data_IF_351796123423
#
_entry.id   IF_351796123423
#
_cell.length_a   1.000
_cell.length_b   1.000
_cell.length_c   1.000
_cell.angle_alpha   90.00
_cell.angle_beta   90.00
_cell.angle_gamma   90.00
#
_symmetry.space_group_name_H-M   'P 1'
#
loop_
_entity.id
_entity.type
_entity.pdbx_description
1 polymer ?
#
# COMPACT_ATOMS: atom_id res chain seq x y z
N UNK A 1 -39.99 11.55 60.01
CA UNK A 1 -38.68 11.43 59.93
C UNK A 1 -38.18 10.74 58.43
N UNK A 2 -38.24 11.44 57.42
CA UNK A 2 -37.91 10.69 55.97
C UNK A 2 -36.77 10.30 56.08
N UNK A 3 -37.29 9.03 55.25
CA UNK A 3 -36.24 8.11 55.08
C UNK A 3 -35.55 8.12 53.38
N UNK A 4 -33.91 8.64 53.41
CA UNK A 4 -33.49 8.79 52.60
C UNK A 4 -33.04 8.23 52.41
N UNK A 5 -33.30 7.01 50.65
CA UNK A 5 -32.78 5.71 50.42
C UNK A 5 -31.73 6.00 49.24
N UNK A 6 -30.76 5.77 49.42
CA UNK A 6 -29.28 6.13 49.16
C UNK A 6 -29.63 4.91 47.46
N UNK A 7 -29.24 6.12 46.28
CA UNK A 7 -29.34 4.96 45.27
C UNK A 7 -27.53 4.98 44.89
N UNK A 8 -27.71 3.46 44.88
CA UNK A 8 -25.82 3.40 44.45
C UNK A 8 -26.37 2.80 42.92
N UNK A 9 -25.54 4.27 42.13
CA UNK A 9 -25.68 4.04 40.70
C UNK A 9 -24.71 3.00 40.71
N UNK A 10 -24.49 1.83 40.12
CA UNK A 10 -23.47 0.70 39.49
C UNK A 10 -23.41 1.02 38.17
N UNK A 11 -22.61 1.81 37.74
CA UNK A 11 -21.65 2.10 36.46
C UNK A 11 -20.82 0.76 36.13
N UNK A 12 -21.95 0.19 34.96
CA UNK A 12 -20.70 -1.08 34.59
C UNK A 12 -20.56 -0.48 33.35
N UNK A 13 -19.01 -0.12 33.73
CA UNK A 13 -17.95 0.05 32.71
C UNK A 13 -17.72 -1.44 31.95
N UNK A 14 -18.12 -1.67 30.97
CA UNK A 14 -18.63 -2.61 29.63
C UNK A 14 -17.20 -2.27 29.36
N UNK A 15 -16.31 -2.74 29.97
CA UNK A 15 -14.85 -2.87 29.23
C UNK A 15 -15.49 -3.73 27.52
N UNK A 16 -15.75 -3.27 26.98
CA UNK A 16 -15.44 -3.41 25.68
C UNK A 16 -13.79 -3.62 25.11
N UNK A 17 -13.78 -5.15 24.76
CA UNK A 17 -12.48 -5.58 24.50
C UNK A 17 -12.95 -4.94 22.83
N UNK A 18 -12.00 -4.12 22.46
CA UNK A 18 -12.07 -3.44 21.00
C UNK A 18 -11.31 -4.91 20.07
N UNK A 19 -12.12 -5.72 19.84
CA UNK A 19 -12.00 -7.14 19.03
C UNK A 19 -11.17 -6.33 17.91
N UNK A 20 -9.83 -6.69 17.50
CA UNK A 20 -8.91 -6.27 16.49
C UNK A 20 -10.23 -6.34 15.01
N UNK A 21 -10.81 -5.52 14.21
CA UNK A 21 -11.26 -5.83 12.96
C UNK A 21 -10.72 -6.85 12.59
N UNK A 22 -11.02 -7.65 12.38
CA UNK A 22 -10.02 -9.17 10.79
C UNK A 22 -10.88 -8.22 9.46
N UNK A 23 -11.43 -6.94 9.58
CA UNK A 23 -11.81 -6.33 8.11
C UNK A 23 -11.30 -4.29 8.44
N UNK A 24 -10.41 -3.77 8.40
CA UNK A 24 -9.69 -2.81 8.31
C UNK A 24 -9.72 -2.24 7.33
N UNK A 25 -10.52 -0.57 7.23
CA UNK A 25 -10.61 -0.34 6.02
C UNK A 25 -10.24 1.81 6.58
N UNK A 26 -8.73 1.59 5.53
CA UNK A 26 -8.64 3.04 5.60
C UNK A 26 -9.01 4.00 4.34
N UNK A 27 -9.06 5.77 4.38
CA UNK A 27 -8.82 6.38 3.37
C UNK A 27 -7.89 7.15 2.89
N UNK A 28 -7.64 7.01 1.62
CA UNK A 28 -6.74 8.27 1.13
C UNK A 28 -7.72 9.38 0.29
N UNK A 29 -7.38 11.05 0.74
CA UNK A 29 -7.69 11.20 0.18
C UNK A 29 -6.66 12.46 -0.24
N UNK A 30 -6.57 12.63 -1.74
CA UNK A 30 -5.57 13.95 -2.31
C UNK A 30 -6.01 14.43 -3.26
N UNK A 31 -6.51 15.89 -2.98
CA UNK A 31 -7.03 16.59 -4.12
C UNK A 31 -8.60 16.41 -4.43
N UNK A 32 -8.82 15.39 -5.41
CA UNK A 32 -10.64 15.31 -5.88
C UNK A 32 -10.40 13.54 -5.97
N UNK A 33 -9.58 13.07 -5.43
CA UNK A 33 -9.22 11.55 -5.60
C UNK A 33 -9.82 11.11 -4.44
N UNK A 34 -10.56 10.25 -3.36
CA UNK A 34 -11.32 9.57 -2.57
C UNK A 34 -10.76 7.70 -2.81
N UNK A 35 -10.06 7.21 -2.31
CA UNK A 35 -9.40 6.04 -2.65
C UNK A 35 -9.77 5.15 -1.05
N UNK A 36 -10.31 4.18 -1.24
CA UNK A 36 -10.44 3.17 0.04
C UNK A 36 -9.30 1.88 0.28
N UNK A 37 -9.04 1.95 0.65
CA UNK A 37 -8.03 0.93 1.37
C UNK A 37 -8.06 -0.10 2.03
N UNK A 38 -7.85 -1.44 2.48
CA UNK A 38 -8.88 -2.01 3.89
C UNK A 38 -7.84 -3.02 3.38
N UNK A 39 -7.50 -4.38 4.99
CA UNK A 39 -7.09 -5.37 5.08
C UNK A 39 -7.91 -6.31 5.12
N UNK A 40 -7.31 -7.35 4.99
CA UNK A 40 -8.97 -8.93 5.72
C UNK A 40 -7.99 -9.94 6.09
N UNK A 41 -8.05 -10.55 7.33
CA UNK A 41 -7.68 -11.49 8.03
C UNK A 41 -8.63 -12.66 7.32
N UNK A 42 -9.81 -12.45 6.96
CA UNK A 42 -10.77 -13.82 6.61
C UNK A 42 -10.06 -14.41 5.59
N UNK A 43 -10.18 -15.89 5.12
CA UNK A 43 -9.78 -16.48 4.39
C UNK A 43 -11.09 -16.53 3.91
N UNK A 44 -11.04 -17.31 2.57
CA UNK A 44 -12.49 -17.91 1.73
C UNK A 44 -13.41 -16.06 1.38
N UNK A 45 -13.29 -15.57 1.14
CA UNK A 45 -14.05 -14.04 0.64
C UNK A 45 -14.42 -14.68 -0.59
N UNK A 46 -15.67 -14.61 -0.94
CA UNK A 46 -15.71 -14.80 -2.28
C UNK A 46 -16.92 -13.11 -2.96
N UNK A 47 -16.88 -12.53 -1.93
CA UNK A 47 -17.56 -11.15 -2.84
C UNK A 47 -16.68 -10.13 -1.78
N UNK A 48 -16.75 -9.18 -1.93
CA UNK A 48 -16.85 -7.98 -1.43
C UNK A 48 -17.64 -6.70 -1.82
N UNK A 49 -18.15 -5.75 -1.07
CA UNK A 49 -19.07 -4.97 -1.50
C UNK A 49 -18.67 -3.23 -0.77
N UNK A 50 -18.88 -2.49 -1.95
CA UNK A 50 -18.28 -1.10 -0.96
C UNK A 50 -19.58 -0.18 -0.57
N UNK A 51 -19.91 0.30 0.52
CA UNK A 51 -20.69 0.83 0.80
C UNK A 51 -20.49 2.34 1.16
N UNK A 52 -21.46 3.39 0.71
CA UNK A 52 -21.16 4.73 0.78
C UNK A 52 -22.42 5.15 1.46
N UNK A 53 -22.00 6.33 2.37
CA UNK A 53 -23.23 6.97 3.46
C UNK A 53 -22.85 8.45 3.72
N UNK A 54 -24.40 8.65 3.55
CA UNK A 54 -24.38 10.58 4.06
C UNK A 54 -24.09 10.57 5.26
N UNK A 55 -24.49 9.65 6.48
CA UNK A 55 -24.32 10.21 7.46
C UNK A 55 -23.65 8.42 8.09
N UNK A 56 -23.16 9.19 9.20
CA UNK A 56 -22.26 7.81 10.09
C UNK A 56 -23.86 6.77 10.45
N UNK A 57 -24.95 7.40 10.84
CA UNK A 57 -25.75 6.43 11.01
C UNK A 57 -26.59 5.70 10.02
N UNK A 58 -26.43 5.82 8.51
CA UNK A 58 -26.95 5.73 7.71
C UNK A 58 -26.65 4.25 7.21
N UNK A 59 -27.76 3.04 7.17
CA UNK A 59 -26.76 2.32 6.20
C UNK A 59 -26.45 1.84 4.84
N UNK A 60 -25.99 2.92 4.15
CA UNK A 60 -25.16 3.33 3.32
C UNK A 60 -26.56 2.59 2.07
N UNK A 61 -25.57 3.09 0.57
CA UNK A 61 -26.11 2.46 -0.74
C UNK A 61 -24.74 1.83 -1.09
N UNK A 62 -24.99 0.38 -1.44
CA UNK A 62 -23.87 0.18 -2.51
C UNK A 62 -23.57 0.63 -3.64
N UNK A 63 -22.28 0.96 -3.34
CA UNK A 63 -22.15 1.61 -4.85
C UNK A 63 -21.18 0.96 -5.58
N UNK A 64 -20.29 -0.46 -5.23
CA UNK A 64 -19.37 -1.24 -5.79
C UNK A 64 -19.85 -2.72 -5.63
N UNK A 65 -19.79 -3.37 -6.54
CA UNK A 65 -18.96 -5.40 -5.81
C UNK A 65 -17.76 -6.22 -6.23
N UNK A 66 -16.93 -5.84 -6.09
CA UNK A 66 -15.31 -6.26 -5.96
C UNK A 66 -15.47 -8.03 -6.04
N UNK A 67 -14.39 -8.20 -6.92
CA UNK A 67 -13.44 -9.51 -6.28
C UNK A 67 -12.86 -9.52 -5.26
N UNK A 68 -12.80 -11.24 -4.73
CA UNK A 68 -11.75 -11.71 -3.24
C UNK A 68 -10.38 -10.89 -3.36
N UNK A 69 -9.82 -10.58 -4.11
CA UNK A 69 -8.28 -10.37 -4.23
C UNK A 69 -8.27 -8.74 -4.32
N UNK A 70 -9.12 -8.16 -4.24
CA UNK A 70 -9.20 -6.75 -4.09
C UNK A 70 -9.41 -6.22 -2.98
N UNK A 71 -8.33 -5.08 -2.81
CA UNK A 71 -8.13 -4.31 -1.99
C UNK A 71 -8.25 -3.10 -1.52
N UNK A 72 -8.33 -2.44 -2.88
CA UNK A 72 -8.90 -1.04 -3.27
C UNK A 72 -10.02 -0.68 -3.68
N UNK A 73 -10.37 0.68 -3.77
CA UNK A 73 -11.29 0.79 -4.78
C UNK A 73 -11.52 2.49 -4.33
N UNK A 74 -11.61 3.31 -5.72
CA UNK A 74 -11.90 4.61 -5.93
C UNK A 74 -13.25 4.53 -6.39
N UNK A 75 -13.83 5.76 -5.45
CA UNK A 75 -14.87 6.50 -5.68
C UNK A 75 -14.98 7.37 -6.37
N UNK A 76 -15.16 6.75 -8.39
CA UNK A 76 -15.18 8.66 -9.13
C UNK A 76 -16.81 8.63 -9.26
N UNK A 77 -17.66 8.73 -8.73
CA UNK A 77 -18.97 9.22 -8.27
C UNK A 77 -19.02 9.56 -7.50
N UNK A 78 -18.78 10.12 -6.31
CA UNK A 78 -18.57 10.91 -5.06
C UNK A 78 -19.19 12.40 -5.61
N UNK A 79 -20.27 13.25 -5.18
CA UNK A 79 -19.64 14.79 -5.08
C UNK A 79 -18.69 15.30 -4.31
N UNK A 80 -17.97 15.88 -5.01
CA UNK A 80 -16.71 16.34 -4.15
C UNK A 80 -17.41 18.17 -3.45
N UNK A 81 -18.62 18.29 -3.34
CA UNK A 81 -18.66 19.02 -2.50
C UNK A 81 -19.65 18.22 -1.08
N UNK A 82 -19.77 17.11 -1.08
CA UNK A 82 -20.19 16.49 0.05
C UNK A 82 -19.25 15.92 0.65
N UNK A 83 -19.45 15.67 1.60
CA UNK A 83 -18.84 14.52 2.31
C UNK A 83 -19.73 13.46 2.63
N UNK A 84 -18.87 11.98 3.03
CA UNK A 84 -19.19 10.98 2.48
C UNK A 84 -18.59 9.95 3.92
N UNK A 85 -19.11 9.34 4.40
CA UNK A 85 -18.49 8.00 5.43
C UNK A 85 -18.68 6.87 4.60
N UNK A 86 -17.97 5.50 4.60
CA UNK A 86 -17.38 4.32 3.62
C UNK A 86 -17.65 3.16 4.35
N UNK A 87 -17.62 2.02 3.98
CA UNK A 87 -18.15 0.38 4.94
C UNK A 87 -17.23 -0.24 3.89
N UNK A 88 -16.44 -1.08 4.17
CA UNK A 88 -16.71 -2.41 3.39
C UNK A 88 -17.04 -3.75 3.89
N UNK A 89 -18.07 -4.34 3.34
CA UNK A 89 -18.74 -5.82 3.61
C UNK A 89 -18.28 -6.67 2.88
N UNK A 90 -17.34 -7.77 3.76
CA UNK A 90 -16.73 -8.65 2.91
C UNK A 90 -18.00 -9.84 3.22
N UNK A 91 -18.15 -10.77 2.25
CA UNK A 91 -18.72 -12.30 2.32
C UNK A 91 -17.95 -13.57 2.34
N UNK A 92 -18.36 -14.36 3.03
CA UNK A 92 -17.36 -15.90 2.79
C UNK A 92 -18.22 -16.34 1.88
N UNK A 93 -17.99 -17.57 1.56
CA UNK A 93 -18.42 -18.87 0.42
C UNK A 93 -19.48 -19.41 1.97
N UNK A 94 -19.90 -19.42 3.04
CA UNK A 94 -21.02 -19.20 3.71
C UNK A 94 -22.38 -18.30 4.19
N UNK A 95 -21.88 -17.22 3.02
CA UNK A 95 -22.71 -15.72 3.47
C UNK A 95 -22.29 -15.66 4.62
N UNK A 96 -21.80 -15.59 5.58
CA UNK A 96 -21.20 -14.27 6.49
C UNK A 96 -20.78 -13.72 6.78
N UNK A 97 -20.81 -12.28 6.98
CA UNK A 97 -20.71 -10.63 6.14
C UNK A 97 -20.10 -10.36 7.57
N UNK A 98 -18.91 -9.93 7.21
CA UNK A 98 -17.89 -9.36 7.98
C UNK A 98 -17.77 -7.82 7.50
N UNK A 99 -17.91 -6.65 8.34
CA UNK A 99 -18.15 -5.49 7.99
C UNK A 99 -17.02 -4.79 8.64
N UNK A 100 -15.80 -3.61 7.72
CA UNK A 100 -15.30 -2.88 8.57
C UNK A 100 -15.17 -1.56 9.20
N UNK A 101 -14.81 -1.30 9.98
CA UNK A 101 -14.80 0.47 10.30
C UNK A 101 -15.57 0.77 9.33
N UNK A 102 -15.79 2.39 10.09
CA UNK A 102 -16.28 3.46 9.13
C UNK A 102 -14.84 4.25 9.25
N UNK A 103 -15.12 5.01 8.06
CA UNK A 103 -14.01 6.49 7.18
C UNK A 103 -14.69 7.32 6.49
N UNK A 104 -14.06 8.44 6.87
CA UNK A 104 -15.24 9.72 6.16
C UNK A 104 -13.76 10.36 4.97
N UNK A 105 -14.88 11.07 4.15
CA UNK A 105 -13.83 11.99 3.57
C UNK A 105 -13.87 13.56 4.69
N UNK A 106 -14.86 13.53 5.87
CA UNK A 106 -14.87 14.96 6.40
C UNK A 106 -13.55 14.53 7.48
N UNK A 107 -12.43 15.54 6.82
CA UNK A 107 -11.11 15.49 8.10
C UNK A 107 -11.31 15.51 9.43
N UNK A 108 -12.37 16.07 10.00
CA UNK A 108 -13.21 15.96 11.44
C UNK A 108 -13.30 14.68 12.07
N UNK A 109 -14.11 14.44 11.51
CA UNK A 109 -14.49 12.98 11.63
C UNK A 109 -14.09 11.83 11.39
N UNK A 110 -13.18 11.72 10.32
CA UNK A 110 -11.97 11.32 10.07
C UNK A 110 -10.68 11.12 11.41
N UNK A 111 -10.61 12.04 11.69
CA UNK A 111 -9.56 12.20 13.04
C UNK A 111 -10.48 11.54 14.26
N UNK A 112 -11.77 12.00 14.07
CA UNK A 112 -12.63 11.32 14.95
C UNK A 112 -12.66 9.69 15.33
N UNK A 113 -12.58 9.38 14.39
CA UNK A 113 -12.69 7.86 13.82
C UNK A 113 -11.74 7.14 13.97
N UNK A 114 -10.67 7.64 13.28
CA UNK A 114 -9.16 6.94 13.26
C UNK A 114 -8.31 6.79 14.54
N UNK A 115 -8.58 8.19 15.44
CA UNK A 115 -8.43 7.96 16.68
C UNK A 115 -8.75 6.85 17.65
N UNK A 116 -10.08 6.62 17.76
CA UNK A 116 -10.61 5.27 18.31
C UNK A 116 -10.01 3.64 17.82
N UNK A 117 -9.61 3.81 16.33
CA UNK A 117 -9.07 2.16 15.92
C UNK A 117 -8.00 2.76 16.07
N UNK A 118 -6.81 3.87 16.09
CA UNK A 118 -5.56 3.40 16.45
C UNK A 118 -5.23 3.43 18.39
N UNK A 119 -6.44 3.27 18.83
CA UNK A 119 -6.22 3.32 20.13
C UNK A 119 -6.01 1.68 20.07
N UNK A 120 -6.42 0.41 19.43
CA UNK A 120 -6.63 -0.92 19.38
C UNK A 120 -4.74 -1.08 18.70
N UNK A 121 -4.12 -0.11 18.02
CA UNK A 121 -2.75 -0.47 17.42
C UNK A 121 -2.19 -0.96 18.52
N UNK A 122 -1.06 -1.66 17.78
CA UNK A 122 0.03 -2.55 18.20
C UNK A 122 0.83 -1.63 19.00
N UNK A 123 1.49 -1.94 20.40
CA UNK A 123 2.27 -0.75 20.89
C UNK A 123 3.64 -0.73 19.85
N UNK A 124 3.84 -2.00 18.75
CA UNK A 124 4.84 -2.75 18.56
C UNK A 124 5.00 -1.38 17.26
N UNK A 125 3.90 -0.97 17.26
CA UNK A 125 3.66 0.05 15.86
C UNK A 125 4.16 1.42 16.11
N UNK A 126 5.23 2.10 15.82
CA UNK A 126 6.09 3.07 15.76
C UNK A 126 7.16 3.45 14.96
N UNK A 127 7.47 4.95 14.38
CA UNK A 127 8.68 5.03 13.52
C UNK A 127 10.01 4.51 14.26
N UNK A 128 10.64 3.83 13.40
CA UNK A 128 11.71 3.27 13.28
C UNK A 128 12.09 1.84 14.17
N UNK A 129 10.45 0.99 14.51
CA UNK A 129 10.37 -0.23 15.01
C UNK A 129 11.03 -1.20 14.33
N UNK A 130 11.36 -2.40 14.99
CA UNK A 130 12.01 -3.29 13.56
C UNK A 130 11.41 -4.80 14.46
N UNK A 131 10.66 -5.33 13.34
CA UNK A 131 9.53 -6.01 13.62
C UNK A 131 10.05 -7.33 13.30
N UNK A 132 10.07 -8.79 14.16
CA UNK A 132 10.46 -9.69 13.56
C UNK A 132 9.44 -11.08 14.09
N UNK A 133 9.54 -11.85 13.11
CA UNK A 133 8.72 -12.80 12.97
C UNK A 133 7.74 -12.87 13.65
N UNK A 134 6.22 -11.90 13.33
CA UNK A 134 5.38 -11.25 14.12
C UNK A 134 4.16 -11.06 12.54
N UNK A 135 3.21 -11.06 12.73
CA UNK A 135 2.45 -9.55 12.38
C UNK A 135 2.21 -8.40 13.07
N UNK A 136 2.39 -7.34 12.95
CA UNK A 136 1.84 -6.02 13.55
C UNK A 136 0.92 -5.77 12.68
N UNK A 137 -0.22 -5.02 13.70
CA UNK A 137 -1.34 -4.25 13.06
C UNK A 137 -0.95 -2.69 13.61
N UNK A 138 -1.49 -1.77 12.81
CA UNK A 138 -1.36 -0.68 13.19
C UNK A 138 -2.69 -0.08 13.03
N UNK A 139 -3.39 -0.73 12.66
CA UNK A 139 -4.75 -0.18 13.29
C UNK A 139 -4.82 1.46 12.66
N UNK A 140 -4.83 1.94 11.50
CA UNK A 140 -4.51 2.91 10.48
C UNK A 140 -4.11 4.23 11.37
N UNK A 141 -2.77 3.28 12.07
CA UNK A 141 -1.73 4.70 12.60
C UNK A 141 -0.82 5.41 11.72
N UNK A 142 -1.26 6.37 12.08
CA UNK A 142 -0.03 7.64 11.14
C UNK A 142 1.15 7.75 11.84
N UNK A 143 2.68 7.12 11.13
CA UNK A 143 3.57 6.91 11.55
C UNK A 143 4.69 7.52 10.82
N UNK A 144 6.07 8.39 11.24
CA UNK A 144 6.68 8.83 10.32
C UNK A 144 7.72 9.31 11.17
N UNK A 145 9.13 9.07 10.25
CA UNK A 145 10.60 9.63 10.64
C UNK A 145 10.72 11.31 10.18
N UNK A 146 11.47 11.13 9.64
CA UNK A 146 12.34 12.58 8.73
C UNK A 146 12.39 13.00 7.67
N UNK A 147 11.77 13.26 6.21
CA UNK A 147 12.15 13.22 4.94
C UNK A 147 13.05 14.50 4.31
N UNK A 148 14.13 13.99 4.27
CA UNK A 148 15.44 14.83 3.81
C UNK A 148 15.33 14.93 2.74
N UNK A 149 14.80 14.43 1.85
CA UNK A 149 14.86 14.55 0.56
C UNK A 149 15.35 13.36 0.02
N UNK A 150 16.39 12.87 -1.33
CA UNK A 150 17.10 12.27 -2.08
C UNK A 150 18.14 11.70 -1.44
N UNK A 151 18.40 12.56 0.03
CA UNK A 151 19.98 11.95 0.55
C UNK A 151 19.62 10.38 1.31
N UNK A 152 20.63 10.02 0.39
CA UNK A 152 21.32 8.34 0.90
C UNK A 152 21.66 8.12 2.32
N UNK A 153 20.65 7.48 2.77
CA UNK A 153 21.26 6.76 3.92
C UNK A 153 20.38 7.37 5.31
N UNK A 154 18.66 7.83 4.75
CA UNK A 154 17.62 7.90 5.62
C UNK A 154 17.27 6.76 6.34
N UNK A 155 17.35 6.15 7.39
CA UNK A 155 16.05 5.32 8.01
C UNK A 155 15.26 5.02 7.80
N UNK A 156 14.65 3.42 7.98
CA UNK A 156 13.60 3.45 7.49
C UNK A 156 12.25 3.34 8.37
N UNK A 157 11.59 4.08 7.79
CA UNK A 157 9.97 3.32 8.80
C UNK A 157 9.87 2.77 9.53
N UNK A 158 9.85 1.28 8.97
CA UNK A 158 9.73 0.15 9.84
C UNK A 158 10.82 -0.82 8.70
N UNK A 159 11.20 -1.62 10.20
CA UNK A 159 12.14 -2.73 9.79
C UNK A 159 11.60 -4.09 9.67
N UNK A 160 11.27 -4.81 8.62
CA UNK A 160 10.82 -6.07 8.70
C UNK A 160 11.72 -7.45 8.60
N UNK A 161 11.36 -8.27 9.46
CA UNK A 161 12.38 -9.49 9.37
C UNK A 161 11.70 -10.71 9.49
N UNK A 162 11.71 -11.15 7.93
CA UNK A 162 10.81 -12.17 8.16
C UNK A 162 9.18 -12.19 8.89
N UNK A 163 8.82 -10.83 8.62
CA UNK A 163 7.19 -10.03 9.28
C UNK A 163 6.15 -9.85 8.32
N UNK A 164 5.12 -9.43 8.88
CA UNK A 164 4.05 -8.93 8.51
C UNK A 164 3.79 -7.45 9.32
N UNK A 165 3.53 -6.06 8.41
CA UNK A 165 2.87 -4.91 9.03
C UNK A 165 1.44 -4.93 8.19
N UNK A 166 0.38 -4.30 8.72
CA UNK A 166 -0.49 -3.78 8.51
C UNK A 166 -1.41 -2.78 8.76
N UNK A 167 -2.33 -2.14 7.88
CA UNK A 167 -3.24 -0.91 8.39
C UNK A 167 -2.00 0.57 8.96
N UNK A 168 -1.16 0.27 8.14
CA UNK A 168 -0.38 1.89 8.61
C UNK A 168 0.03 2.69 7.71
N UNK A 169 0.03 4.16 7.88
CA UNK A 169 -0.82 5.48 7.28
C UNK A 169 1.46 5.81 7.31
N UNK A 170 1.94 5.89 6.25
CA UNK A 170 3.02 6.49 6.40
C UNK A 170 3.19 8.24 5.83
N UNK A 171 3.52 9.15 6.86
CA UNK A 171 3.17 10.50 6.92
C UNK A 171 3.24 10.98 5.64
N UNK A 172 2.90 11.98 5.47
CA UNK A 172 3.55 12.93 3.99
C UNK A 172 4.86 13.92 4.15
N UNK A 173 5.26 14.41 5.60
CA UNK A 173 6.53 14.57 6.19
C UNK A 173 7.42 13.81 6.45
N UNK A 174 7.27 12.63 6.74
CA UNK A 174 7.95 11.58 7.60
C UNK A 174 8.04 10.30 6.55
N UNK A 175 8.25 10.37 5.35
CA UNK A 175 8.16 9.03 4.62
C UNK A 175 9.98 8.25 4.97
N UNK A 176 10.82 9.24 5.32
CA UNK A 176 12.32 8.73 4.97
C UNK A 176 12.65 7.75 4.01
N UNK A 177 13.04 6.36 4.49
CA UNK A 177 13.67 5.31 3.52
C UNK A 177 12.32 4.23 3.71
N UNK A 178 11.32 4.64 3.77
CA UNK A 178 10.05 3.77 3.72
C UNK A 178 10.24 2.99 4.85
N UNK A 179 9.82 1.48 4.14
CA UNK A 179 9.16 0.25 5.13
C UNK A 179 10.48 -0.62 3.98
N UNK A 180 11.58 -1.04 5.36
CA UNK A 180 12.26 -2.46 4.96
C UNK A 180 11.77 -3.76 5.04
N UNK A 181 12.01 -4.73 3.91
CA UNK A 181 12.39 -5.80 4.50
C UNK A 181 13.70 -6.58 4.15
N UNK A 182 14.24 -6.49 5.61
CA UNK A 182 15.94 -6.57 5.70
C UNK A 182 15.84 -8.08 5.65
N UNK A 183 15.18 -9.21 5.86
CA UNK A 183 15.49 -10.37 5.78
C UNK A 183 14.10 -11.37 5.90
N UNK A 184 13.88 -12.88 5.62
CA UNK A 184 13.31 -13.67 5.36
C UNK A 184 11.78 -13.06 4.57
N UNK A 185 10.71 -13.21 4.77
CA UNK A 185 9.45 -13.06 3.92
C UNK A 185 8.63 -12.18 4.35
N UNK A 186 8.56 -10.68 4.01
CA UNK A 186 7.77 -9.81 4.63
C UNK A 186 6.53 -9.74 3.84
N UNK A 187 5.55 -8.75 4.56
CA UNK A 187 4.25 -8.56 4.11
C UNK A 187 3.75 -7.51 3.94
N UNK A 188 3.05 -6.31 3.21
CA UNK A 188 3.11 -5.11 3.85
C UNK A 188 1.25 -5.17 2.90
N UNK A 189 0.93 -4.90 4.04
CA UNK A 189 -0.90 -5.13 3.57
C UNK A 189 -1.52 -3.40 3.93
N UNK A 190 -2.48 -2.81 3.19
CA UNK A 190 -2.93 -2.29 3.44
C UNK A 190 -2.12 -0.86 4.02
N UNK A 191 -1.01 -0.46 3.34
CA UNK A 191 -0.53 0.55 3.65
C UNK A 191 -0.91 1.80 2.62
N UNK A 192 -0.67 2.97 3.39
CA UNK A 192 -0.82 4.53 2.60
C UNK A 192 0.10 5.03 3.25
N UNK A 193 0.89 5.10 1.60
CA UNK A 193 2.10 6.12 1.75
C UNK A 193 1.45 8.01 1.74
N UNK A 194 1.32 8.91 1.90
CA UNK A 194 0.83 10.21 1.69
C UNK A 194 1.56 10.56 0.74
N UNK A 195 3.11 10.75 1.31
CA UNK A 195 3.80 11.59 -0.12
C UNK A 195 5.29 10.46 -0.15
N UNK A 196 5.60 9.43 -0.92
CA UNK A 196 6.76 8.85 -0.94
C UNK A 196 8.28 10.46 -0.68
N UNK A 197 8.78 9.65 0.56
CA UNK A 197 10.61 10.66 0.18
C UNK A 197 11.54 9.71 -0.66
N UNK A 198 12.26 9.21 0.11
CA UNK A 198 13.80 8.01 -0.61
C UNK A 198 12.70 7.04 -1.57
N UNK A 199 12.16 5.75 -0.89
CA UNK A 199 11.43 5.13 -1.69
C UNK A 199 10.28 5.08 -0.29
N UNK A 200 9.04 3.76 -1.21
CA UNK A 200 8.16 3.21 0.08
C UNK A 200 8.57 2.67 0.37
N UNK A 201 9.11 1.09 -0.32
CA UNK A 201 9.32 0.01 0.55
C UNK A 201 10.90 -0.40 -0.23
N UNK A 202 11.44 -1.21 0.08
CA UNK A 202 12.91 -1.71 0.33
C UNK A 202 13.00 -3.18 0.24
N UNK A 203 13.23 -4.28 -0.97
CA UNK A 203 13.28 -5.68 -0.10
C UNK A 203 14.86 -5.88 -0.59
N UNK A 204 15.50 -6.00 0.78
CA UNK A 204 16.70 -6.89 1.34
C UNK A 204 16.23 -8.05 1.55
N UNK A 205 14.98 -8.87 1.64
CA UNK A 205 15.12 -10.10 2.09
C UNK A 205 14.38 -11.32 0.98
N UNK A 206 14.04 -12.31 1.15
CA UNK A 206 13.80 -13.44 0.43
C UNK A 206 12.58 -13.41 -0.85
N UNK A 207 11.41 -12.76 -0.01
CA UNK A 207 10.10 -12.04 -0.14
C UNK A 207 9.41 -11.14 0.12
N UNK A 208 9.31 -10.05 -0.07
CA UNK A 208 7.92 -9.38 -0.26
C UNK A 208 7.19 -8.90 -0.83
N UNK A 209 5.88 -9.34 -0.24
CA UNK A 209 4.48 -8.74 -0.78
C UNK A 209 3.68 -7.77 -0.50
N UNK A 210 3.26 -6.87 -1.32
CA UNK A 210 2.70 -6.03 -1.02
C UNK A 210 0.97 -6.25 -1.47
N UNK A 211 0.06 -6.15 -0.53
CA UNK A 211 -1.08 -6.47 -0.96
C UNK A 211 -2.36 -5.32 -0.54
N UNK A 212 -2.50 -4.49 -1.36
CA UNK A 212 -3.54 -3.37 -1.52
C UNK A 212 -2.75 -2.62 -0.85
N UNK A 213 -3.49 -1.39 -0.55
CA UNK A 213 -2.74 0.28 0.01
C UNK A 213 -2.55 0.74 -0.95
N UNK A 214 -2.37 2.14 -1.06
CA UNK A 214 -2.02 3.79 -1.80
C UNK A 214 -0.82 4.40 -1.77
N UNK A 215 0.02 4.71 -2.78
CA UNK A 215 1.08 5.25 -2.53
C UNK A 215 1.17 6.50 -3.72
N UNK A 216 1.05 7.82 -2.94
CA UNK A 216 1.51 8.85 -3.63
C UNK A 216 2.44 9.53 -3.63
N UNK A 217 2.93 10.12 -4.44
CA UNK A 217 4.37 10.75 -4.73
C UNK A 217 3.85 12.28 -5.75
N UNK A 218 5.04 13.41 -5.57
CA UNK A 218 4.84 14.41 -6.48
C UNK A 218 5.81 14.97 -6.96
N UNK A 219 6.08 15.87 -7.93
CA UNK A 219 6.92 15.82 -8.64
C UNK A 219 7.76 17.78 -7.65
N UNK A 220 7.26 17.89 -6.71
CA UNK A 220 7.58 18.69 -5.92
C UNK A 220 7.45 18.60 -4.27
N UNK A 221 7.41 17.07 -4.12
CA UNK A 221 6.97 16.48 -2.85
C UNK A 221 8.31 16.66 -1.97
N UNK A 222 8.06 15.86 -0.50
CA UNK A 222 9.01 16.13 0.67
C UNK A 222 10.15 15.12 -0.15
N UNK A 223 10.18 14.29 -0.90
CA UNK A 223 11.55 13.66 -1.39
C UNK A 223 12.10 14.41 -2.48
N UNK A 224 11.49 15.23 -3.04
CA UNK A 224 12.43 16.05 -4.48
C UNK A 224 11.78 15.20 -5.37
N UNK A 225 12.95 14.88 -6.55
CA UNK A 225 11.95 14.51 -7.66
C UNK A 225 11.79 12.90 -7.69
N UNK A 226 10.09 12.37 -8.18
CA UNK A 226 10.15 11.06 -7.84
C UNK A 226 11.34 9.93 -8.55
N UNK A 227 11.68 9.06 -7.98
CA UNK A 227 12.57 8.30 -9.09
C UNK A 227 12.07 6.41 -8.61
N UNK A 228 11.95 5.69 -7.38
CA UNK A 228 11.11 4.89 -7.54
C UNK A 228 10.51 4.38 -5.96
N UNK A 229 9.60 3.51 -6.17
CA UNK A 229 8.43 3.36 -5.80
C UNK A 229 9.17 2.12 -4.31
N UNK A 230 9.18 1.02 -5.63
CA UNK A 230 9.59 0.23 -4.77
C UNK A 230 10.93 -0.64 -5.60
N UNK A 231 12.25 -0.33 -4.54
CA UNK A 231 13.23 -0.64 -4.81
C UNK A 231 13.83 -2.05 -3.79
N UNK A 232 14.34 -3.03 -5.30
CA UNK A 232 15.08 -4.64 -4.60
C UNK A 232 16.71 -4.83 -4.73
N UNK A 233 17.35 -4.93 -3.67
CA UNK A 233 18.32 -5.15 -3.79
C UNK A 233 18.75 -6.86 -3.87
N UNK A 234 18.15 -7.11 -3.01
CA UNK A 234 19.04 -8.49 -2.75
C UNK A 234 18.44 -9.70 -3.96
N UNK A 235 19.09 -10.90 -3.46
CA UNK A 235 19.57 -11.32 -5.11
C UNK A 235 19.16 -12.86 -4.81
N UNK A 236 18.07 -13.52 -5.64
CA UNK A 236 17.31 -14.65 -5.52
C UNK A 236 16.03 -14.62 -4.72
N UNK A 237 15.27 -13.35 -5.18
CA UNK A 237 14.38 -12.91 -4.27
C UNK A 237 13.24 -12.60 -4.98
N UNK A 238 12.38 -12.22 -4.38
CA UNK A 238 10.56 -11.70 -5.28
C UNK A 238 10.20 -10.63 -4.42
N UNK A 239 10.14 -10.04 -5.48
CA UNK A 239 9.17 -9.07 -4.82
C UNK A 239 7.34 -9.12 -5.90
N UNK A 240 6.16 -9.24 -4.96
CA UNK A 240 5.05 -9.61 -5.53
C UNK A 240 4.33 -7.78 -5.28
N UNK A 241 3.74 -7.67 -5.73
CA UNK A 241 2.37 -6.80 -5.79
C UNK A 241 1.36 -7.37 -6.32
N UNK A 242 -0.01 -7.16 -5.24
CA UNK A 242 -1.46 -7.18 -5.38
C UNK A 242 -2.37 -7.12 -4.91
N UNK A 243 -3.94 -7.58 -5.18
CA UNK A 243 -4.68 -6.79 -4.44
C UNK A 243 -4.55 -5.43 -4.94
N UNK A 244 -5.06 -4.82 -6.32
CA UNK A 244 -5.14 -3.69 -6.60
C UNK A 244 -4.32 -2.50 -5.70
N UNK A 245 -2.85 -2.97 -5.67
CA UNK A 245 -1.88 -1.74 -5.06
C UNK A 245 -1.77 -0.47 -5.97
N UNK A 246 -2.64 0.75 -5.67
CA UNK A 246 -2.58 2.01 -6.12
C UNK A 246 -1.71 2.55 -6.06
N UNK A 247 -0.98 3.56 -7.35
CA UNK A 247 -0.40 5.03 -7.01
C UNK A 247 -1.32 6.19 -7.99
N UNK A 248 -1.16 7.18 -7.30
CA UNK A 248 -1.27 8.19 -7.25
C UNK A 248 -0.27 9.46 -7.59
N UNK A 249 -0.87 10.28 -8.15
CA UNK A 249 0.01 11.62 -8.26
C UNK A 249 1.41 11.27 -9.51
N UNK A 250 2.10 11.73 -9.27
CA UNK A 250 3.72 11.71 -9.98
C UNK A 250 4.56 10.41 -9.76
N UNK A 251 5.05 9.71 -10.35
CA UNK A 251 6.08 8.48 -9.82
C UNK A 251 7.14 8.67 -10.93
N UNK A 252 8.29 8.06 -10.63
CA UNK A 252 9.69 8.00 -11.67
C UNK A 252 9.51 6.59 -12.37
N UNK A 253 9.59 5.42 -11.17
CA UNK A 253 9.32 4.09 -11.59
C UNK A 253 8.74 2.98 -10.60
N UNK A 254 7.88 2.07 -10.39
CA UNK A 254 6.81 1.60 -9.82
C UNK A 254 8.41 0.73 -9.33
N UNK A 255 8.72 -0.13 -10.05
CA UNK A 255 9.94 -0.89 -9.30
C UNK A 255 11.30 -0.97 -10.20
N UNK A 256 12.69 -1.16 -9.63
CA UNK A 256 13.52 -1.33 -9.70
C UNK A 256 14.10 -2.11 -9.09
N UNK A 257 14.74 -2.96 -10.02
CA UNK A 257 15.66 -3.87 -9.52
C UNK A 257 16.70 -3.16 -9.37
N UNK A 258 17.80 -3.61 -8.60
CA UNK A 258 19.28 -2.26 -8.38
C UNK A 258 20.16 -2.15 -9.20
N UNK A 259 20.87 -1.35 -10.23
CA UNK A 259 20.59 -1.38 -11.45
C UNK A 259 22.52 -1.18 -11.50
N UNK A 260 23.51 -0.56 -10.34
CA UNK A 260 24.40 -0.45 -9.92
C UNK A 260 24.96 -0.81 -8.05
N UNK A 261 24.19 -1.26 -7.61
CA UNK A 261 24.45 -1.82 -6.01
C UNK A 261 25.58 -2.17 -5.87
N UNK A 262 26.42 -2.46 -4.48
CA UNK A 262 27.75 -3.29 -4.02
C UNK A 262 27.00 -3.81 -4.11
N UNK A 263 28.59 -5.21 -4.93
CA UNK A 263 27.83 -6.52 -5.22
C UNK A 263 26.96 -6.82 -5.62
N UNK A 264 26.64 -6.10 -6.89
CA UNK A 264 25.53 -6.27 -7.69
C UNK A 264 25.31 -7.70 -8.23
N UNK A 265 23.85 -8.16 -8.75
CA UNK A 265 23.89 -9.55 -9.57
C UNK A 265 22.23 -9.62 -9.53
N UNK A 266 22.38 -10.90 -9.45
CA UNK A 266 20.37 -11.59 -9.37
C UNK A 266 20.35 -12.86 -9.36
N UNK A 267 19.90 -13.35 -10.05
CA UNK A 267 18.20 -12.56 -10.19
C UNK A 267 17.84 -12.33 -9.39
N UNK A 268 16.21 -11.14 -9.61
CA UNK A 268 15.77 -10.66 -9.23
C UNK A 268 14.35 -10.43 -9.92
N UNK A 269 13.21 -11.00 -8.95
CA UNK A 269 12.14 -11.34 -9.56
C UNK A 269 10.78 -10.60 -9.50
N UNK A 270 10.15 -10.10 -10.15
CA UNK A 270 8.95 -9.14 -9.84
C UNK A 270 7.80 -9.89 -10.17
N UNK A 271 6.84 -9.94 -9.53
CA UNK A 271 5.14 -10.63 -9.60
C UNK A 271 4.15 -9.67 -10.04
N UNK A 272 3.63 -9.03 -10.52
CA UNK A 272 2.33 -8.21 -10.59
C UNK A 272 1.30 -8.76 -10.93
N UNK A 273 0.29 -8.84 -9.77
CA UNK A 273 -1.50 -9.07 -10.42
C UNK A 273 -2.33 -8.19 -9.59
N UNK A 274 -2.84 -7.64 -10.46
CA UNK A 274 -3.68 -6.11 -10.22
C UNK A 274 -3.04 -4.78 -9.33
N UNK A 275 -2.42 -4.08 -9.91
CA UNK A 275 -2.62 -2.86 -10.14
C UNK A 275 -3.16 -1.70 -10.83
N UNK A 276 -3.13 -0.82 -10.24
CA UNK A 276 -3.69 0.56 -10.69
C UNK A 276 -2.69 1.54 -10.52
N UNK A 277 -2.54 2.13 -12.18
CA UNK A 277 -1.61 3.74 -11.41
C UNK A 277 -2.64 4.18 -12.34
N UNK A 278 -3.47 5.49 -11.52
CA UNK A 278 -3.74 6.57 -11.61
C UNK A 278 -2.76 7.63 -11.38
N UNK A 279 -1.58 7.64 -12.27
CA UNK A 279 -0.70 8.80 -11.78
C UNK A 279 0.14 8.82 -13.07
N UNK A 280 0.47 9.93 -13.08
CA UNK A 280 1.92 10.27 -14.21
C UNK A 280 3.29 9.52 -13.90
N UNK A 281 3.60 8.39 -14.71
CA UNK A 281 4.77 7.46 -14.12
C UNK A 281 5.49 7.71 -15.24
N UNK A 282 7.33 7.04 -15.09
CA UNK A 282 8.06 6.74 -16.15
C UNK A 282 8.27 5.71 -16.61
N UNK A 283 8.24 4.60 -15.99
CA UNK A 283 7.79 2.90 -16.07
C UNK A 283 7.34 2.22 -15.39
N UNK A 284 6.84 1.05 -15.56
CA UNK A 284 6.44 0.52 -14.52
C UNK A 284 7.67 -0.19 -13.48
N UNK A 285 8.05 -1.31 -14.74
CA UNK A 285 9.35 -2.30 -14.19
C UNK A 285 10.84 -2.00 -14.91
N UNK A 286 11.78 -2.11 -13.97
CA UNK A 286 13.29 -2.37 -14.47
C UNK A 286 14.24 -3.24 -14.15
N UNK A 287 14.56 -3.78 -15.19
CA UNK A 287 14.89 -5.57 -14.81
C UNK A 287 16.26 -5.11 -15.00
N UNK A 288 17.62 -6.26 -14.99
CA UNK A 288 18.82 -6.38 -15.10
C UNK A 288 19.09 -7.22 -15.91
N UNK A 289 18.88 -7.28 -17.18
CA UNK A 289 18.54 -9.10 -18.08
C UNK A 289 19.45 -9.69 -17.96
N UNK A 290 21.09 -8.74 -17.92
CA UNK A 290 22.28 -9.47 -17.67
C UNK A 290 22.47 -10.38 -16.62
N UNK A 291 21.45 -10.09 -15.74
CA UNK A 291 21.30 -10.67 -14.69
C UNK A 291 20.50 -11.80 -13.81
N UNK A 292 19.66 -12.12 -15.11
CA UNK A 292 19.03 -12.84 -15.31
C UNK A 292 17.24 -12.35 -14.66
N UNK A 293 17.17 -11.15 -14.46
CA UNK A 293 16.10 -10.65 -13.66
C UNK A 293 14.74 -10.88 -14.89
N UNK A 294 13.79 -11.54 -13.82
CA UNK A 294 12.46 -11.58 -14.91
C UNK A 294 10.97 -10.90 -14.10
N UNK A 295 10.26 -10.05 -14.68
CA UNK A 295 9.04 -9.55 -14.40
C UNK A 295 7.84 -10.17 -14.98
N UNK A 296 7.08 -10.93 -14.24
CA UNK A 296 5.96 -10.98 -14.56
C UNK A 296 4.34 -10.26 -14.33
N UNK A 297 3.30 -9.39 -15.29
CA UNK A 297 2.75 -8.61 -14.85
C UNK A 297 1.59 -8.98 -15.45
N UNK A 298 0.22 -9.08 -14.72
CA UNK A 298 -0.82 -8.98 -15.23
C UNK A 298 -1.96 -8.35 -14.28
N UNK A 299 -3.29 -8.31 -15.23
CA UNK A 299 -4.06 -7.15 -14.38
C UNK A 299 -3.48 -5.91 -14.44
N UNK A 300 -2.54 -5.04 -15.12
CA UNK A 300 -2.06 -3.66 -14.66
C UNK A 300 -3.16 -2.64 -15.31
N UNK A 301 -3.33 -1.81 -14.73
CA UNK A 301 -4.44 -0.74 -15.36
C UNK A 301 -3.37 0.80 -15.30
N UNK A 302 -3.30 1.64 -16.18
CA UNK A 302 -2.81 2.85 -15.74
C UNK A 302 -3.24 4.09 -16.76
N UNK A 303 -3.66 4.88 -15.99
CA UNK A 303 -4.38 6.30 -16.46
C UNK A 303 -3.64 6.88 -18.03
N UNK A 304 -5.07 6.86 -18.66
CA UNK A 304 -4.44 7.33 -20.22
C UNK A 304 -3.65 6.49 -20.89
N UNK A 305 -2.84 4.95 -20.88
CA UNK A 305 -2.35 4.14 -21.25
C UNK A 305 -2.55 4.48 -22.90
N UNK A 306 -1.60 4.25 -23.31
CA UNK A 306 -0.80 3.42 -24.54
C UNK A 306 0.31 3.19 -24.68
N UNK A 307 0.33 1.94 -25.78
CA UNK A 307 1.14 1.10 -25.94
C UNK A 307 2.80 2.76 -25.97
N UNK A 308 3.41 2.07 -24.83
CA UNK A 308 4.83 2.94 -25.01
C UNK A 308 4.77 4.25 -24.04
N UNK A 309 3.86 4.15 -23.57
CA UNK A 309 3.21 5.69 -22.31
C UNK A 309 1.93 5.03 -21.52
N UNK A 310 3.03 5.00 -20.38
CA UNK A 310 4.65 5.14 -19.92
C UNK A 310 4.84 3.54 -20.64
N UNK A 311 6.28 3.28 -20.19
CA UNK A 311 7.21 2.44 -20.79
C UNK A 311 6.60 0.95 -19.56
N UNK A 312 6.20 -0.26 -20.24
CA UNK A 312 6.01 -1.33 -18.99
C UNK A 312 7.22 -2.16 -18.34
N UNK A 313 7.49 -3.07 -19.16
CA UNK A 313 9.01 -3.84 -18.47
C UNK A 313 10.09 -2.95 -19.45
N UNK A 314 10.71 -2.83 -19.03
CA UNK A 314 12.08 -2.11 -19.49
C UNK A 314 13.53 -2.84 -18.87
N UNK A 315 14.36 -3.62 -19.94
CA UNK A 315 14.96 -4.12 -19.66
C UNK A 315 16.46 -3.06 -19.21
N UNK A 316 17.51 -3.19 -18.39
CA UNK A 316 18.83 -2.80 -18.47
C UNK A 316 19.94 -3.40 -18.58
N UNK A 317 20.88 -3.14 -18.48
CA UNK A 317 22.29 -3.70 -17.93
C UNK A 317 22.81 -3.36 -16.41
N UNK A 318 22.74 -4.28 -15.73
CA UNK A 318 23.42 -4.21 -14.36
C UNK A 318 24.74 -4.14 -14.17
N UNK A 319 25.38 -3.54 -13.30
CA UNK A 319 26.44 -3.19 -13.52
C UNK A 319 27.07 -3.24 -11.42
N UNK A 320 28.28 -2.98 -11.25
CA UNK A 320 28.71 -3.33 -10.43
C UNK A 320 29.08 -1.63 -9.90
N UNK A 321 28.93 -1.38 -8.51
CA UNK A 321 29.02 0.16 -8.20
C UNK A 321 29.70 0.68 -8.20
N UNK A 322 30.52 1.60 -8.75
CA UNK A 322 31.40 2.28 -9.38
C UNK A 322 31.88 2.04 -10.58
N UNK A 323 31.08 1.66 -11.71
CA UNK A 323 31.28 1.20 -12.79
C UNK A 323 30.82 1.90 -14.08
N UNK A 324 30.16 3.08 -13.56
CA UNK A 324 29.53 4.07 -14.35
C UNK A 324 28.18 4.13 -13.89
N UNK A 325 26.88 4.11 -14.88
CA UNK A 325 25.97 3.94 -14.93
C UNK A 325 25.34 2.98 -15.55
N UNK A 326 24.31 1.94 -15.04
CA UNK A 326 23.47 1.17 -15.55
C UNK A 326 22.63 1.68 -17.29
N UNK A 327 22.60 0.77 -17.91
CA UNK A 327 22.39 1.37 -19.18
C UNK A 327 21.24 0.79 -19.63
N UNK A 328 20.13 1.60 -20.12
CA UNK A 328 19.02 1.47 -21.10
C UNK A 328 19.34 0.45 -21.92
N UNK A 329 18.41 -0.61 -21.67
CA UNK A 329 18.43 -1.46 -23.23
C UNK A 329 16.61 -1.25 -24.33
N UNK A 330 15.76 -0.69 -23.28
CA UNK A 330 14.81 -0.62 -23.71
C UNK A 330 13.31 -1.24 -22.97
N UNK A 331 11.91 -1.01 -23.66
CA UNK A 331 11.12 -1.87 -23.31
C UNK A 331 10.84 -2.82 -24.24
N UNK A 332 10.28 -4.09 -23.39
CA UNK A 332 10.24 -5.41 -23.93
C UNK A 332 9.16 -5.95 -23.81
N UNK A 333 8.39 -6.93 -24.41
CA UNK A 333 7.57 -7.53 -24.46
C UNK A 333 7.49 -9.24 -24.30
N UNK A 334 6.40 -10.05 -23.96
CA UNK A 334 6.72 -11.43 -24.03
C UNK A 334 8.39 -11.70 -24.51
N UNK A 335 8.94 -11.35 -23.51
CA UNK A 335 10.51 -12.28 -23.28
C UNK A 335 10.45 -13.09 -21.78
N UNK A 336 11.43 -14.29 -22.06
CA UNK A 336 11.34 -14.34 -20.42
C UNK A 336 11.76 -13.77 -19.53
N UNK A 337 12.71 -12.66 -19.60
CA UNK A 337 12.75 -11.64 -18.52
C UNK A 337 11.55 -10.55 -18.43
N UNK A 338 10.74 -9.80 -19.53
CA UNK A 338 9.60 -8.97 -19.61
C UNK A 338 8.36 -9.90 -19.72
N UNK A 339 8.12 -10.78 -18.84
CA UNK A 339 6.75 -12.00 -19.09
C UNK A 339 5.28 -11.27 -18.57
N UNK A 340 5.49 -10.16 -20.02
CA UNK A 340 4.51 -9.60 -19.97
C UNK A 340 3.46 -9.17 -21.56
N UNK A 341 2.60 -9.34 -21.77
CA UNK A 341 2.04 -9.25 -23.23
C UNK A 341 0.80 -7.74 -23.05
N UNK A 342 0.65 -7.34 -24.59
CA UNK A 342 0.05 -6.10 -24.06
C UNK A 342 -1.26 -5.91 -23.78
N UNK A 343 -1.86 -7.33 -23.81
CA UNK A 343 -3.39 -7.63 -23.31
C UNK A 343 -3.37 -8.30 -21.58
N UNK A 344 -1.89 -7.88 -21.25
CA UNK A 344 -1.90 -7.77 -19.43
C UNK A 344 -2.06 -6.19 -18.95
N UNK A 345 -2.44 -5.22 -19.72
CA UNK A 345 -1.77 -4.20 -19.43
C UNK A 345 -3.22 -3.03 -20.16
N UNK A 346 -4.30 -2.23 -19.80
CA UNK A 346 -5.57 -1.72 -19.83
C UNK A 346 -5.12 -0.05 -19.37
N UNK A 347 -6.00 0.96 -20.36
CA UNK A 347 -6.25 2.21 -19.59
C UNK A 347 -7.46 1.77 -18.94
N UNK A 348 -6.92 2.37 -17.33
CA UNK A 348 -7.64 2.78 -16.42
C UNK A 348 -9.33 3.19 -16.49
#
# INVERSE_FOLDING_TARGET
MIHRATVVLLSFLSCQFAVASDLTLMLYQQDAQTILSWSSDQDSIVRQEVYRKSTLSDEGERIAVLTPDERTFEDTTADGYNDYYYQIKAVDDQDHIFTSNNTSTNPSEENYLTTSLAAASSSECYAGAVIKNKTVDCQGKTIGLSCNGDKEGQKAVLTLHNATVKNVRISKNGGADGIHCESGNCTLQNVIWEDICEDAATNNGKKMTIIGGVAYNSANGPGGKPDKVFQHNSKNSTTEIRGNFTLTGEHGKMYRSCGNCTNNGGPRYLSINGVKVDAKIGSIAGINGNYRDSATIRNLKIKNYKTGKPKVCVEYVGIQKGQGESRKIGEKWNTSACNVSQSDVRKL
#
